data_IF_458264050348
#
_entry.id   IF_458264050348
#
_cell.length_a   1.000
_cell.length_b   1.000
_cell.length_c   1.000
_cell.angle_alpha   90.00
_cell.angle_beta   90.00
_cell.angle_gamma   90.00
#
_symmetry.space_group_name_H-M   'P 1'
#
loop_
_entity.id
_entity.type
_entity.pdbx_description
1 polymer ?
#
# COMPACT_ATOMS: atom_id res chain seq x y z
N UNK A 1 25.92 4.49 -14.90
CA UNK A 1 25.14 3.99 -14.11
C UNK A 1 24.96 3.00 -12.98
N UNK A 2 25.41 1.86 -13.69
CA UNK A 2 25.07 0.83 -13.49
C UNK A 2 26.01 0.71 -12.16
N UNK A 3 26.95 0.87 -12.42
CA UNK A 3 28.36 0.57 -10.83
C UNK A 3 27.69 1.77 -9.69
N UNK A 4 27.22 2.52 -10.05
CA UNK A 4 27.12 3.89 -9.14
C UNK A 4 25.25 3.81 -8.26
N UNK A 5 24.49 3.08 -9.01
CA UNK A 5 23.06 2.93 -8.37
C UNK A 5 23.44 2.15 -7.13
N UNK A 6 24.30 1.00 -7.26
CA UNK A 6 24.15 0.44 -5.77
C UNK A 6 24.39 1.21 -5.02
N UNK A 7 25.37 2.14 -4.77
CA UNK A 7 25.61 2.74 -3.92
C UNK A 7 24.54 3.49 -3.04
N UNK A 8 23.39 4.07 -4.03
CA UNK A 8 22.26 4.96 -3.50
C UNK A 8 21.24 3.34 -2.76
N UNK A 9 21.27 2.45 -3.39
CA UNK A 9 20.94 1.47 -2.73
C UNK A 9 21.21 1.05 -1.30
N UNK A 10 22.23 0.62 -0.70
CA UNK A 10 23.12 1.02 0.10
C UNK A 10 22.90 1.77 1.29
N UNK A 11 22.97 3.07 0.77
CA UNK A 11 22.48 4.16 1.81
C UNK A 11 20.79 4.15 2.15
N UNK A 12 20.37 3.63 1.19
CA UNK A 12 18.86 3.49 1.58
C UNK A 12 18.63 2.21 2.53
N UNK A 13 19.43 1.68 2.34
CA UNK A 13 19.13 0.05 3.53
C UNK A 13 19.88 0.63 4.74
N UNK A 14 20.52 1.56 4.59
CA UNK A 14 21.49 2.35 5.85
C UNK A 14 20.64 3.09 6.24
N UNK A 15 19.38 3.91 5.31
CA UNK A 15 18.41 4.63 6.26
C UNK A 15 17.35 3.71 6.33
N UNK A 16 17.34 2.32 6.78
CA UNK A 16 16.56 1.40 6.80
C UNK A 16 15.10 1.39 5.74
N UNK A 17 15.50 2.13 4.79
CA UNK A 17 14.23 2.01 3.71
C UNK A 17 13.92 0.40 3.80
N UNK A 18 12.26 0.50 3.88
CA UNK A 18 11.30 -0.89 3.51
C UNK A 18 11.96 -2.13 2.23
N UNK A 19 12.67 -2.57 1.95
CA UNK A 19 13.12 -3.70 0.95
C UNK A 19 11.79 -3.44 -0.21
N UNK A 20 10.40 -3.48 0.18
CA UNK A 20 10.01 -3.35 -1.31
C UNK A 20 9.73 -1.75 -1.44
N UNK A 21 10.15 -1.12 -1.00
CA UNK A 21 10.75 0.32 -1.92
C UNK A 21 12.01 0.61 -2.13
N UNK A 22 12.90 -0.16 -1.63
CA UNK A 22 14.49 -0.47 -2.55
C UNK A 22 14.00 -1.74 -3.54
N UNK A 23 13.03 -2.39 -3.92
CA UNK A 23 13.02 -3.29 -5.08
C UNK A 23 12.60 -2.61 -5.99
N UNK A 24 11.07 -1.53 -5.58
CA UNK A 24 10.82 -0.79 -6.73
C UNK A 24 11.45 0.21 -7.11
N UNK A 25 12.90 1.07 -6.61
CA UNK A 25 13.75 1.86 -6.86
C UNK A 25 14.28 1.22 -7.70
N UNK A 26 14.74 0.04 -7.39
CA UNK A 26 16.00 -0.88 -8.54
C UNK A 26 15.15 -1.14 -9.99
N UNK A 27 13.63 -1.67 -9.95
CA UNK A 27 13.09 -1.65 -11.40
C UNK A 27 13.14 -0.34 -11.50
N UNK A 28 13.44 1.01 -10.96
CA UNK A 28 12.85 2.08 -12.07
C UNK A 28 14.37 2.42 -12.79
N UNK A 29 15.38 2.16 -11.63
CA UNK A 29 16.61 2.31 -12.51
C UNK A 29 17.37 1.58 -13.68
N UNK A 30 16.68 0.07 -13.49
CA UNK A 30 16.26 -0.70 -14.99
C UNK A 30 15.81 -0.06 -15.75
N UNK A 31 14.36 0.98 -15.71
CA UNK A 31 13.80 1.29 -16.57
C UNK A 31 14.53 2.44 -17.22
N UNK A 32 15.16 3.50 -16.33
CA UNK A 32 16.24 4.46 -16.63
C UNK A 32 16.91 4.18 -17.61
N UNK A 33 17.94 3.09 -17.33
CA UNK A 33 19.07 2.17 -18.29
C UNK A 33 18.68 2.23 -19.68
N UNK A 34 17.50 0.98 -19.78
CA UNK A 34 16.51 0.64 -20.85
C UNK A 34 16.41 1.47 -21.87
N UNK A 35 15.52 3.01 -21.30
CA UNK A 35 15.30 4.01 -21.96
C UNK A 35 16.37 4.74 -22.66
N UNK A 36 17.17 5.42 -21.59
CA UNK A 36 18.31 6.70 -21.82
C UNK A 36 19.75 6.27 -22.17
N UNK A 37 19.80 4.76 -21.91
CA UNK A 37 21.09 4.22 -21.86
C UNK A 37 22.16 4.28 -20.70
N UNK A 38 23.09 3.23 -20.48
CA UNK A 38 24.01 2.97 -19.35
C UNK A 38 24.91 4.30 -19.88
N UNK A 39 25.23 5.44 -19.13
CA UNK A 39 26.14 6.36 -19.25
C UNK A 39 26.72 6.66 -17.95
N UNK A 40 28.20 7.10 -17.58
CA UNK A 40 28.28 7.72 -16.54
C UNK A 40 27.84 8.90 -16.12
N UNK A 41 27.75 8.92 -14.52
CA UNK A 41 26.34 9.61 -13.78
C UNK A 41 26.45 11.54 -14.34
N UNK A 42 27.78 12.09 -14.47
CA UNK A 42 27.67 12.74 -15.25
C UNK A 42 27.60 13.46 -16.59
N UNK A 43 27.05 12.60 -17.42
CA UNK A 43 26.59 12.89 -18.84
C UNK A 43 25.53 12.49 -19.09
N UNK A 44 24.52 12.51 -17.46
CA UNK A 44 23.22 12.70 -17.96
C UNK A 44 22.66 14.13 -17.97
N UNK A 45 21.69 14.52 -18.42
CA UNK A 45 21.52 15.66 -19.13
C UNK A 45 20.02 16.20 -18.84
N UNK A 46 19.51 17.32 -18.78
CA UNK A 46 17.88 17.46 -18.63
C UNK A 46 17.13 17.55 -19.10
N UNK A 47 17.94 16.92 -20.50
CA UNK A 47 17.11 16.63 -21.76
C UNK A 47 16.95 15.09 -21.71
N UNK A 48 17.91 14.37 -20.95
CA UNK A 48 17.64 13.26 -20.38
C UNK A 48 16.49 12.53 -19.57
N UNK A 49 16.82 13.61 -18.43
CA UNK A 49 15.28 13.77 -17.83
C UNK A 49 14.01 14.42 -18.19
N UNK A 50 14.24 14.91 -18.75
CA UNK A 50 12.96 14.97 -19.24
C UNK A 50 12.16 14.18 -20.65
N UNK A 51 13.07 13.20 -21.23
CA UNK A 51 12.60 12.23 -21.81
C UNK A 51 12.29 11.08 -21.57
N UNK A 52 13.18 10.78 -20.04
CA UNK A 52 12.82 9.88 -19.05
C UNK A 52 10.96 10.08 -18.43
N UNK A 53 10.77 11.35 -18.12
CA UNK A 53 9.25 11.76 -17.86
C UNK A 53 8.16 11.49 -18.86
N UNK A 54 8.43 12.42 -20.26
CA UNK A 54 7.82 12.02 -21.21
C UNK A 54 7.22 10.44 -21.81
N UNK A 55 8.59 9.61 -21.95
CA UNK A 55 8.73 8.08 -22.24
C UNK A 55 7.55 7.53 -20.93
N UNK A 56 7.89 8.06 -20.04
CA UNK A 56 6.26 7.66 -18.67
C UNK A 56 4.61 7.65 -19.03
N UNK A 57 4.74 8.82 -19.82
CA UNK A 57 3.30 9.38 -20.76
C UNK A 57 2.76 8.03 -21.34
N UNK A 58 4.16 7.28 -21.78
CA UNK A 58 3.55 5.86 -22.81
C UNK A 58 3.56 4.71 -22.46
N UNK A 59 4.24 5.17 -20.74
CA UNK A 59 4.13 3.54 -20.47
C UNK A 59 2.71 2.68 -20.02
N UNK A 60 2.70 1.51 -20.41
CA UNK A 60 1.63 1.01 -19.85
C UNK A 60 1.36 0.86 -18.42
N UNK A 61 0.14 0.79 -17.09
CA UNK A 61 0.51 0.03 -16.07
C UNK A 61 0.69 -1.38 -16.14
N UNK A 62 1.40 -1.66 -15.07
CA UNK A 62 1.03 -3.38 -14.56
C UNK A 62 2.22 -3.98 -15.88
N UNK A 63 3.00 -3.64 -16.97
CA UNK A 63 3.39 -4.17 -18.22
C UNK A 63 3.75 -5.35 -17.70
N UNK A 64 4.57 -5.41 -16.69
CA UNK A 64 5.52 -6.79 -16.39
C UNK A 64 4.25 -7.82 -16.45
N UNK A 65 2.92 -7.65 -15.97
CA UNK A 65 2.04 -8.87 -15.65
C UNK A 65 0.93 -8.85 -16.88
N UNK A 66 0.92 -7.58 -17.58
CA UNK A 66 -0.31 -8.00 -18.65
C UNK A 66 0.48 -8.50 -20.22
N UNK A 67 -0.52 -9.76 -20.50
CA UNK A 67 0.20 -10.40 -21.83
C UNK A 67 0.70 -9.81 -23.01
N UNK A 68 -0.06 -8.90 -23.14
CA UNK A 68 0.36 -7.86 -24.30
C UNK A 68 1.53 -7.10 -24.22
N UNK A 69 2.27 -6.55 -23.04
CA UNK A 69 3.50 -5.67 -22.87
C UNK A 69 4.72 -6.81 -22.21
N UNK A 70 4.17 -7.88 -20.81
CA UNK A 70 5.23 -8.61 -20.53
C UNK A 70 6.43 -9.11 -20.95
N UNK A 71 6.15 -9.48 -22.12
CA UNK A 71 7.46 -9.88 -22.98
C UNK A 71 8.20 -8.80 -24.19
N UNK A 72 7.18 -7.71 -24.22
CA UNK A 72 8.42 -6.03 -24.42
C UNK A 72 9.54 -5.85 -23.84
N UNK A 73 10.52 -5.19 -24.90
CA UNK A 73 11.04 -3.95 -24.24
C UNK A 73 10.46 -2.85 -24.08
N UNK A 74 10.84 -1.14 -23.51
CA UNK A 74 10.74 -0.71 -23.45
C UNK A 74 10.49 0.34 -24.98
N UNK A 75 11.64 0.05 -25.02
CA UNK A 75 11.55 0.53 -27.10
C UNK A 75 10.38 0.47 -27.54
N UNK A 76 10.43 -1.25 -27.41
CA UNK A 76 9.16 -1.65 -27.99
C UNK A 76 7.74 -0.98 -27.99
N UNK A 77 7.69 -0.54 -26.56
CA UNK A 77 6.65 -0.61 -26.01
C UNK A 77 6.06 0.91 -26.45
N UNK A 78 6.91 1.92 -26.33
CA UNK A 78 7.35 3.09 -26.97
C UNK A 78 6.55 3.45 -28.82
N UNK A 79 6.89 2.54 -29.21
CA UNK A 79 6.55 2.28 -30.87
C UNK A 79 4.85 1.90 -30.96
N UNK A 80 4.06 1.02 -29.79
CA UNK A 80 3.15 1.06 -29.69
C UNK A 80 1.85 1.58 -29.69
N UNK A 81 0.51 2.02 -29.91
CA UNK A 81 -0.42 2.94 -29.13
C UNK A 81 -1.23 1.85 -27.90
N UNK A 82 -0.76 2.98 -27.26
CA UNK A 82 -1.43 2.22 -25.94
C UNK A 82 -3.06 3.10 -25.40
N UNK A 83 -3.55 2.06 -25.40
CA UNK A 83 -4.96 2.88 -24.85
C UNK A 83 -4.83 3.59 -23.85
N UNK A 84 -5.39 4.68 -23.71
CA UNK A 84 -5.42 5.41 -22.31
C UNK A 84 -6.26 4.73 -21.57
N UNK A 85 -7.04 3.48 -21.12
CA UNK A 85 -7.28 2.80 -20.08
C UNK A 85 -5.91 1.89 -19.62
N UNK A 86 -5.30 1.91 -20.45
CA UNK A 86 -3.97 0.99 -19.97
C UNK A 86 -2.93 1.84 -19.65
N UNK A 87 -2.74 2.89 -19.74
CA UNK A 87 -1.58 3.94 -19.44
C UNK A 87 -1.44 4.35 -17.74
N UNK A 88 -0.32 4.60 -17.28
CA UNK A 88 0.06 4.47 -16.16
C UNK A 88 -0.50 5.92 -15.39
N UNK A 89 -0.77 5.66 -13.88
CA UNK A 89 -1.36 6.91 -13.71
C UNK A 89 -0.46 8.20 -13.11
N UNK A 90 -0.93 9.32 -13.31
CA UNK A 90 -0.19 10.43 -13.35
C UNK A 90 0.63 9.92 -11.80
N UNK A 91 0.04 9.57 -10.34
CA UNK A 91 0.65 9.28 -9.30
C UNK A 91 1.89 8.16 -9.00
N UNK A 92 1.44 7.63 -10.28
CA UNK A 92 2.86 6.50 -10.55
C UNK A 92 3.75 6.67 -11.27
N UNK A 93 3.92 7.68 -12.31
CA UNK A 93 4.88 8.46 -13.22
C UNK A 93 5.72 9.59 -11.98
N UNK A 94 5.13 10.25 -11.38
CA UNK A 94 5.14 11.22 -10.10
C UNK A 94 6.00 10.43 -9.15
N UNK A 95 5.75 9.25 -8.60
CA UNK A 95 6.60 8.69 -8.07
C UNK A 95 7.95 7.93 -8.81
N UNK A 96 8.02 7.45 -9.80
CA UNK A 96 9.14 7.04 -10.61
C UNK A 96 10.01 8.46 -10.68
N UNK A 97 9.59 9.61 -11.25
CA UNK A 97 10.43 10.52 -11.40
C UNK A 97 10.89 10.96 -9.99
N UNK A 98 10.21 10.97 -8.76
CA UNK A 98 10.60 11.05 -7.44
C UNK A 98 11.98 10.09 -6.81
N UNK A 99 11.87 9.08 -7.19
CA UNK A 99 12.90 8.14 -7.68
C UNK A 99 14.22 8.31 -7.89
N UNK A 100 13.78 8.61 -8.74
CA UNK A 100 14.99 9.30 -9.87
C UNK A 100 15.63 10.98 -9.16
N UNK A 101 14.72 11.61 -8.71
CA UNK A 101 15.25 12.58 -8.29
C UNK A 101 15.85 12.81 -6.83
N UNK A 102 15.52 11.67 -5.69
CA UNK A 102 16.01 11.11 -5.22
C UNK A 102 17.63 10.66 -4.85
N UNK A 103 17.33 9.64 -6.27
CA UNK A 103 18.66 8.93 -6.44
C UNK A 103 19.96 10.47 -7.49
N UNK A 104 19.13 10.99 -7.60
CA UNK A 104 20.60 12.39 -8.21
C UNK A 104 20.49 13.18 -7.29
N UNK A 105 19.97 13.48 -6.25
CA UNK A 105 20.50 14.39 -5.25
C UNK A 105 21.00 13.78 -4.46
N UNK A 106 21.03 12.42 -4.31
CA UNK A 106 22.68 11.31 -3.89
C UNK A 106 23.53 11.40 -4.53
N UNK A 107 23.10 11.37 -5.47
CA UNK A 107 24.79 11.80 -6.40
C UNK A 107 25.74 13.15 -6.36
N UNK A 108 24.28 14.20 -6.43
CA UNK A 108 24.84 15.57 -5.84
C UNK A 108 25.94 15.93 -5.07
N UNK A 109 25.30 15.12 -3.64
CA UNK A 109 25.63 15.18 -2.19
C UNK A 109 27.11 14.87 -2.22
N UNK A 110 26.94 13.51 -2.34
CA UNK A 110 27.99 12.41 -2.07
C UNK A 110 29.62 12.44 -3.53
N UNK A 111 28.91 12.75 -4.70
CA UNK A 111 30.00 13.26 -5.87
C UNK A 111 29.71 14.65 -6.87
N UNK A 112 30.05 15.46 -6.21
CA UNK A 112 29.90 16.85 -6.52
C UNK A 112 31.03 17.21 -7.94
N UNK A 113 31.93 16.20 -7.98
CA UNK A 113 32.96 16.62 -8.63
C UNK A 113 32.61 15.53 -10.36
N UNK A 114 31.42 14.85 -9.96
CA UNK A 114 30.77 14.15 -11.23
C UNK A 114 29.32 14.84 -11.40
N UNK A 115 28.65 15.06 -10.77
CA UNK A 115 27.14 15.51 -10.69
C UNK A 115 27.19 16.97 -10.12
N UNK A 116 27.15 18.44 -11.02
CA UNK A 116 26.88 19.43 -10.55
C UNK A 116 25.44 19.77 -10.24
N UNK A 117 24.38 19.02 -11.03
CA UNK A 117 23.27 19.65 -10.67
C UNK A 117 22.25 18.28 -10.54
N UNK A 118 21.20 17.89 -10.29
CA UNK A 118 20.21 17.09 -10.42
C UNK A 118 18.84 17.40 -11.53
N UNK A 119 19.33 16.41 -12.76
CA UNK A 119 18.55 16.53 -13.91
C UNK A 119 16.90 15.94 -13.71
N UNK A 120 16.50 15.77 -12.98
CA UNK A 120 15.14 15.28 -12.69
C UNK A 120 14.74 16.12 -11.34
N UNK A 121 15.18 17.07 -11.10
CA UNK A 121 14.54 17.89 -10.28
C UNK A 121 13.65 18.97 -10.51
N UNK A 122 13.73 18.96 -11.79
CA UNK A 122 12.21 20.06 -12.30
C UNK A 122 10.99 19.19 -13.62
N UNK A 123 11.62 17.96 -13.16
CA UNK A 123 10.96 16.80 -14.05
C UNK A 123 9.23 16.10 -13.68
N UNK A 124 9.04 17.46 -12.42
CA UNK A 124 7.81 16.64 -12.21
C UNK A 124 6.62 16.70 -12.69
N UNK A 125 5.46 15.91 -13.13
CA UNK A 125 4.28 15.67 -13.71
C UNK A 125 3.40 16.68 -13.08
N UNK A 126 2.83 17.60 -13.45
CA UNK A 126 1.88 18.84 -12.74
C UNK A 126 0.95 18.18 -13.34
N UNK A 127 0.07 18.16 -12.95
CA UNK A 127 -1.51 17.80 -12.60
C UNK A 127 -2.08 18.46 -11.63
N UNK A 128 -3.02 19.20 -12.47
CA UNK A 128 -4.43 19.79 -11.18
C UNK A 128 -4.45 19.08 -10.17
N UNK A 129 -4.19 19.62 -8.92
CA UNK A 129 -4.31 18.45 -8.24
C UNK A 129 -6.30 17.91 -7.67
N UNK A 130 -6.50 17.08 -8.02
CA UNK A 130 -8.15 16.59 -8.22
C UNK A 130 -7.84 16.33 -6.42
N UNK A 131 -8.93 17.00 -5.84
CA UNK A 131 -9.15 17.29 -4.27
C UNK A 131 -9.38 15.63 -3.66
N UNK A 132 -7.93 15.11 -2.79
CA UNK A 132 -8.04 13.46 -2.54
C UNK A 132 -9.65 13.47 -2.19
N UNK A 133 -10.28 13.83 -1.26
CA UNK A 133 -11.54 13.60 -1.17
C UNK A 133 -12.52 13.41 -2.75
N UNK A 134 -12.61 13.55 -3.93
CA UNK A 134 -12.52 13.60 -5.25
C UNK A 134 -11.75 11.77 -6.02
N UNK A 135 -11.12 11.86 -5.30
CA UNK A 135 -10.02 10.59 -6.01
C UNK A 135 -10.49 8.92 -5.06
N UNK A 136 -11.49 9.03 -4.25
CA UNK A 136 -12.05 8.08 -3.52
C UNK A 136 -13.30 8.34 -3.22
N UNK A 137 -14.34 7.76 -3.79
CA UNK A 137 -15.51 7.98 -3.20
C UNK A 137 -15.79 7.18 -1.75
N UNK A 138 -16.21 8.08 -0.94
CA UNK A 138 -16.77 8.07 0.90
C UNK A 138 -17.66 6.63 0.40
N UNK A 139 -17.70 5.85 1.22
CA UNK A 139 -19.17 4.97 1.19
C UNK A 139 -20.07 5.91 1.84
N UNK A 140 -21.46 5.72 0.97
CA UNK A 140 -22.58 6.27 0.99
C UNK A 140 -23.36 5.77 2.78
N UNK A 141 -24.09 5.95 2.90
CA UNK A 141 -25.11 5.40 4.32
C UNK A 141 -26.31 4.14 3.42
N UNK A 142 -26.66 4.21 2.15
CA UNK A 142 -26.92 3.17 1.33
C UNK A 142 -26.14 1.97 1.17
N UNK A 143 -24.77 2.89 0.46
CA UNK A 143 -23.53 1.42 0.72
C UNK A 143 -23.31 0.57 2.28
N UNK A 144 -23.33 1.65 3.25
CA UNK A 144 -23.20 0.85 4.40
C UNK A 144 -24.26 -0.40 4.58
N UNK A 145 -25.68 0.14 4.69
CA UNK A 145 -26.43 -0.57 4.42
C UNK A 145 -26.71 -1.96 3.81
N UNK A 146 -26.46 -1.62 2.27
CA UNK A 146 -25.74 -3.04 1.43
C UNK A 146 -24.59 -3.72 1.86
N UNK A 147 -23.56 -2.89 2.66
CA UNK A 147 -22.40 -4.28 2.93
C UNK A 147 -22.52 -4.87 3.79
N UNK A 148 -23.56 -4.16 4.98
CA UNK A 148 -23.75 -4.88 6.02
C UNK A 148 -25.22 -5.60 6.20
N UNK A 149 -25.78 -5.79 4.90
CA UNK A 149 -26.57 -6.36 4.68
C UNK A 149 -26.54 -7.97 5.05
N UNK A 150 -28.12 -8.72 6.31
CA UNK A 150 -27.79 -9.82 6.25
C UNK A 150 -27.48 -11.00 5.76
N UNK A 151 -28.41 -11.09 4.77
CA UNK A 151 -28.22 -11.57 3.54
C UNK A 151 -27.07 -12.07 2.72
N UNK A 152 -26.31 -10.97 2.82
CA UNK A 152 -25.27 -11.28 1.88
C UNK A 152 -23.67 -11.15 3.27
N UNK A 153 -24.03 -10.36 3.71
CA UNK A 153 -22.49 -10.10 4.70
C UNK A 153 -22.43 -11.49 5.52
N UNK A 154 -23.25 -12.10 6.02
CA UNK A 154 -22.77 -13.45 7.01
C UNK A 154 -22.90 -14.91 6.33
N UNK A 155 -23.42 -14.66 4.86
CA UNK A 155 -23.09 -16.10 4.07
C UNK A 155 -21.33 -15.69 3.52
N UNK A 156 -21.47 -14.85 3.12
CA UNK A 156 -19.91 -14.33 2.66
C UNK A 156 -18.84 -14.82 3.98
N UNK A 157 -18.88 -14.50 5.25
CA UNK A 157 -18.22 -15.27 6.01
C UNK A 157 -17.79 -16.61 6.78
N UNK A 158 -18.97 -17.37 6.13
CA UNK A 158 -19.23 -18.66 6.36
C UNK A 158 -18.94 -19.02 4.85
N UNK A 159 -19.03 -18.90 3.58
CA UNK A 159 -18.84 -19.42 2.24
C UNK A 159 -17.78 -19.54 1.34
N UNK A 160 -16.65 -18.48 2.98
CA UNK A 160 -15.32 -18.14 2.57
C UNK A 160 -14.27 -19.35 1.55
N UNK A 161 -14.02 -19.45 0.16
CA UNK A 161 -13.63 -20.14 -0.75
C UNK A 161 -12.18 -20.58 -0.01
N UNK A 162 -12.08 -20.64 1.10
CA UNK A 162 -10.62 -20.98 1.89
C UNK A 162 -11.42 -22.68 2.64
N UNK A 163 -12.47 -22.86 2.91
CA UNK A 163 -12.73 -23.62 3.84
C UNK A 163 -14.05 -23.52 4.60
N UNK A 164 -14.50 -24.60 4.60
CA UNK A 164 -15.62 -24.77 5.91
C UNK A 164 -15.38 -23.86 7.02
N UNK A 165 -14.30 -23.06 7.56
CA UNK A 165 -14.18 -22.65 8.72
C UNK A 165 -14.70 -21.26 8.83
N UNK A 166 -15.16 -20.51 9.78
CA UNK A 166 -15.76 -19.80 10.05
C UNK A 166 -14.09 -18.22 10.21
N UNK A 167 -14.47 -17.52 9.27
CA UNK A 167 -13.12 -16.35 9.75
C UNK A 167 -13.67 -15.14 10.28
N UNK A 168 -13.33 -15.54 11.27
CA UNK A 168 -13.85 -13.96 12.32
C UNK A 168 -12.78 -12.46 11.57
N UNK A 169 -12.02 -12.52 10.98
CA UNK A 169 -11.57 -11.55 10.59
C UNK A 169 -12.40 -10.98 9.38
N UNK A 170 -13.13 -12.11 8.56
CA UNK A 170 -13.91 -11.38 7.68
C UNK A 170 -15.44 -10.74 8.32
N UNK A 171 -15.42 -11.20 9.54
CA UNK A 171 -17.02 -10.71 10.33
C UNK A 171 -16.08 -9.21 11.25
N UNK A 172 -14.93 -8.79 11.76
CA UNK A 172 -14.29 -7.83 12.39
C UNK A 172 -13.77 -7.09 11.63
N UNK A 173 -12.94 -7.35 10.47
CA UNK A 173 -12.83 -5.86 10.32
C UNK A 173 -13.38 -5.25 9.36
N UNK A 174 -14.78 -5.08 8.89
CA UNK A 174 -15.09 -4.08 8.31
C UNK A 174 -15.86 -3.54 9.36
N UNK A 175 -16.42 -4.01 10.48
CA UNK A 175 -17.55 -3.38 11.40
C UNK A 175 -16.12 -2.80 12.06
N UNK A 176 -15.15 -3.19 12.36
CA UNK A 176 -13.98 -2.36 13.36
C UNK A 176 -13.72 -1.10 12.06
N UNK A 177 -13.41 -1.61 11.18
CA UNK A 177 -12.83 -0.46 10.50
C UNK A 177 -13.78 1.22 10.52
N UNK A 178 -15.34 0.90 10.27
CA UNK A 178 -16.73 1.91 10.83
C UNK A 178 -16.55 2.26 11.60
N UNK A 179 -16.66 1.82 12.72
CA UNK A 179 -15.87 2.57 14.21
C UNK A 179 -14.88 3.06 15.14
N UNK A 180 -13.79 2.75 14.04
CA UNK A 180 -12.23 2.97 14.63
C UNK A 180 -12.12 3.64 13.79
N UNK A 181 -12.06 3.80 12.07
CA UNK A 181 -11.32 4.48 11.39
C UNK A 181 -10.24 4.55 10.99
N UNK A 182 -9.61 3.16 12.13
CA UNK A 182 -8.14 2.40 11.60
C UNK A 182 -7.76 2.28 10.38
N UNK A 183 -6.30 2.14 9.77
CA UNK A 183 -5.70 1.89 8.10
C UNK A 183 -6.35 0.04 8.80
N UNK A 184 -6.21 -0.46 7.75
CA UNK A 184 -6.84 -1.93 6.95
C UNK A 184 -5.30 -2.97 7.68
N UNK A 185 -4.54 -2.54 7.66
CA UNK A 185 -3.39 -3.23 8.13
C UNK A 185 -3.56 -3.24 9.86
N UNK A 186 -3.48 -2.16 10.22
CA UNK A 186 -3.27 -1.74 11.82
C UNK A 186 -4.84 -2.86 12.28
N UNK A 187 -6.18 -3.02 11.71
CA UNK A 187 -6.54 -3.86 12.23
C UNK A 187 -6.63 -5.29 12.05
N UNK A 188 -5.60 -5.47 10.70
CA UNK A 188 -5.45 -6.96 10.79
C UNK A 188 -4.31 -7.69 11.43
N UNK A 189 -3.28 -6.60 11.81
CA UNK A 189 -2.10 -6.85 12.84
C UNK A 189 -2.66 -7.14 14.08
N UNK A 190 -3.73 -6.15 14.94
CA UNK A 190 -4.20 -5.78 15.91
C UNK A 190 -3.72 -7.64 16.72
N UNK A 191 -3.17 -6.89 18.03
CA UNK A 191 -2.97 -8.23 18.86
C UNK A 191 -3.65 -7.76 20.47
N UNK A 192 -4.05 -9.00 20.97
CA UNK A 192 -4.55 -9.14 22.22
C UNK A 192 -4.70 -8.37 23.30
N UNK A 193 -2.84 -8.35 23.63
CA UNK A 193 -2.97 -7.24 24.34
C UNK A 193 -3.46 -5.76 23.91
N UNK A 194 -3.34 -5.15 22.44
CA UNK A 194 -3.85 -4.16 22.35
C UNK A 194 -4.57 -3.43 22.72
N UNK A 195 -5.37 -4.57 23.27
CA UNK A 195 -6.97 -3.97 23.68
C UNK A 195 -6.99 -4.39 25.18
N UNK A 196 -6.58 -2.64 25.79
CA UNK A 196 -6.46 -2.16 27.07
C UNK A 196 -8.00 -2.06 27.82
N UNK A 197 -7.97 -2.06 29.12
CA UNK A 197 -9.42 -0.99 29.62
C UNK A 197 -8.81 0.14 30.78
N UNK A 198 -8.80 1.32 30.15
CA UNK A 198 -8.81 2.40 30.64
C UNK A 198 -9.78 3.05 30.88
N UNK A 199 -9.37 3.40 32.70
CA UNK A 199 -10.54 4.36 33.19
C UNK A 199 -12.06 3.76 33.12
N UNK A 200 -12.57 2.70 32.96
CA UNK A 200 -13.93 1.85 32.63
C UNK A 200 -13.96 2.19 31.04
N UNK A 201 -13.18 2.76 29.83
CA UNK A 201 -13.10 2.95 28.73
C UNK A 201 -12.47 1.64 27.98
N UNK A 202 -12.67 0.89 27.15
CA UNK A 202 -12.34 -0.12 26.43
C UNK A 202 -11.26 1.24 25.37
N UNK A 203 -9.84 0.27 25.15
CA UNK A 203 -9.41 1.17 23.59
C UNK A 203 -8.57 0.18 22.70
N UNK A 204 -8.33 0.62 22.15
CA UNK A 204 -7.53 -0.02 20.93
C UNK A 204 -6.01 0.72 21.02
N UNK A 205 -4.89 0.20 21.32
CA UNK A 205 -3.65 1.10 21.89
C UNK A 205 -2.87 0.87 20.01
N UNK A 206 -2.81 1.65 19.81
CA UNK A 206 -1.85 1.21 18.88
C UNK A 206 -0.16 1.98 19.16
N UNK A 207 0.47 1.15 18.85
CA UNK A 207 2.09 1.58 18.94
C UNK A 207 3.22 0.96 18.25
N UNK A 208 4.24 1.30 17.94
CA UNK A 208 5.52 0.70 17.06
C UNK A 208 6.27 0.35 18.32
N UNK A 209 6.14 -1.43 18.00
CA UNK A 209 6.99 -2.51 19.20
C UNK A 209 8.27 -2.05 18.17
N UNK A 210 9.19 -1.23 19.58
CA UNK A 210 10.82 -1.99 19.23
C UNK A 210 10.70 -3.15 20.38
N UNK A 211 11.62 -3.92 19.72
CA UNK A 211 12.15 -5.53 20.10
C UNK A 211 11.77 -6.04 21.23
N UNK A 212 10.27 -6.65 21.23
CA UNK A 212 10.07 -7.77 21.76
C UNK A 212 9.45 -8.54 20.66
N UNK A 213 10.11 -9.62 20.07
CA UNK A 213 9.49 -10.70 19.17
C UNK A 213 9.63 -11.02 17.56
N UNK A 214 9.48 -11.86 17.30
CA UNK A 214 10.11 -11.89 15.25
C UNK A 214 9.53 -11.20 14.46
N UNK A 215 8.55 -10.06 14.73
CA UNK A 215 7.59 -9.58 13.74
C UNK A 215 7.68 -7.98 14.56
N UNK A 216 8.75 -7.13 13.85
CA UNK A 216 8.51 -5.45 13.86
C UNK A 216 7.50 -5.43 13.51
N UNK A 217 6.05 -5.13 13.91
CA UNK A 217 4.97 -4.31 13.85
C UNK A 217 5.46 -2.60 13.47
N UNK A 218 5.77 -2.60 11.77
CA UNK A 218 6.12 -1.11 11.10
C UNK A 218 5.05 -0.51 11.32
N UNK A 219 4.53 0.17 12.05
CA UNK A 219 3.88 1.97 11.61
C UNK A 219 4.55 2.64 11.04
N UNK A 220 3.93 2.85 10.00
CA UNK A 220 4.12 3.95 9.05
C UNK A 220 4.68 5.19 9.22
N UNK A 221 4.87 5.83 10.53
CA UNK A 221 5.36 6.80 10.80
C UNK A 221 5.24 6.33 12.47
N UNK A 222 6.48 7.45 13.25
CA UNK A 222 6.06 7.95 15.08
C UNK A 222 4.91 8.34 15.21
N UNK A 223 4.52 8.90 14.74
CA UNK A 223 2.79 9.91 14.68
C UNK A 223 1.65 9.04 14.15
N UNK A 224 2.28 7.57 14.26
CA UNK A 224 0.96 6.86 13.96
C UNK A 224 0.56 6.18 15.61
N UNK A 225 0.87 6.33 16.34
CA UNK A 225 1.31 6.09 17.89
C UNK A 225 -0.24 6.43 18.49
N UNK A 226 -1.21 6.05 18.82
CA UNK A 226 -2.45 6.34 18.81
C UNK A 226 -3.60 5.37 20.11
N UNK A 227 -4.55 6.05 21.14
CA UNK A 227 -5.46 5.38 21.73
C UNK A 227 -6.83 5.40 21.12
N UNK A 228 -7.67 4.56 20.85
CA UNK A 228 -8.69 4.68 20.31
C UNK A 228 -9.76 3.92 21.21
N UNK A 229 -10.48 5.08 21.62
CA UNK A 229 -12.04 4.36 22.31
C UNK A 229 -12.30 3.36 21.41
N UNK A 230 -12.95 2.48 22.12
CA UNK A 230 -14.05 1.31 21.58
C UNK A 230 -15.17 1.52 21.94
N UNK A 231 -16.09 1.84 20.87
CA UNK A 231 -17.43 2.39 21.00
C UNK A 231 -18.14 1.32 22.24
N UNK A 232 -19.50 1.80 23.00
CA UNK A 232 -20.59 0.71 23.71
C UNK A 232 -20.81 -0.07 22.80
N UNK A 233 -21.31 0.13 21.70
CA UNK A 233 -21.75 -0.69 20.95
C UNK A 233 -20.63 -1.81 20.27
N UNK A 234 -20.08 -1.51 20.16
CA UNK A 234 -18.30 -2.65 19.85
C UNK A 234 -18.87 -3.24 20.97
N UNK A 235 -18.39 -3.03 22.21
CA UNK A 235 -17.93 -3.75 23.55
C UNK A 235 -19.74 -4.75 23.46
N UNK A 236 -20.53 -3.69 24.03
CA UNK A 236 -21.68 -4.54 24.92
C UNK A 236 -22.62 -5.17 23.86
N UNK A 237 -23.13 -4.61 22.67
CA UNK A 237 -24.08 -5.04 21.82
C UNK A 237 -23.43 -6.22 21.06
N UNK A 238 -22.13 -5.37 20.44
CA UNK A 238 -21.55 -6.55 19.24
C UNK A 238 -20.87 -7.21 20.01
N UNK A 239 -20.22 -7.53 21.46
CA UNK A 239 -19.44 -8.12 22.28
C UNK A 239 -17.67 -8.07 21.53
N UNK A 240 -17.34 -7.32 21.09
CA UNK A 240 -15.95 -7.67 20.05
C UNK A 240 -14.71 -7.93 21.57
N UNK A 241 -15.33 -7.46 22.78
CA UNK A 241 -14.15 -7.56 23.72
C UNK A 241 -14.12 -9.21 24.16
N UNK A 242 -15.80 -9.62 24.19
CA UNK A 242 -16.00 -11.19 24.79
C UNK A 242 -15.17 -11.99 23.20
N UNK A 243 -15.38 -11.48 22.10
CA UNK A 243 -14.58 -12.36 20.83
C UNK A 243 -12.86 -12.25 21.15
N UNK A 244 -12.03 -11.38 21.92
CA UNK A 244 -10.89 -10.95 21.96
C UNK A 244 -10.51 -11.97 23.04
N UNK A 245 -11.24 -11.76 24.19
CA UNK A 245 -11.27 -12.30 25.24
C UNK A 245 -11.76 -14.26 25.05
N UNK A 246 -12.03 -14.54 24.24
CA UNK A 246 -12.23 -15.60 23.50
C UNK A 246 -10.75 -16.29 22.67
N UNK A 247 -10.29 -15.15 22.04
CA UNK A 247 -9.19 -15.47 21.45
C UNK A 247 -7.65 -15.77 22.54
N UNK A 248 -7.77 -14.76 23.76
CA UNK A 248 -7.17 -14.82 24.78
C UNK A 248 -7.11 -16.13 25.17
N UNK A 249 -8.08 -16.70 25.63
CA UNK A 249 -8.27 -17.86 26.33
C UNK A 249 -7.76 -19.01 24.97
N UNK A 250 -7.39 -19.21 23.87
CA UNK A 250 -7.24 -20.02 22.78
C UNK A 250 -5.43 -19.83 23.24
N UNK A 251 -4.67 -18.84 23.66
CA UNK A 251 -3.54 -18.86 23.73
C UNK A 251 -2.85 -17.73 22.27
N UNK A 252 -3.84 -17.15 21.69
CA UNK A 252 -3.82 -16.62 20.44
C UNK A 252 -2.82 -15.32 20.87
N UNK A 253 -1.50 -14.72 20.14
CA UNK A 253 -1.23 -13.28 20.29
C UNK A 253 -2.14 -12.46 19.77
N UNK A 254 -2.61 -12.57 18.32
CA UNK A 254 -3.34 -11.49 17.39
C UNK A 254 -4.59 -12.23 17.78
N UNK A 255 -5.98 -10.81 17.09
CA UNK A 255 -7.04 -11.30 17.69
C UNK A 255 -7.36 -11.72 16.53
N UNK A 256 -6.68 -11.89 15.16
CA UNK A 256 -6.62 -12.15 13.77
C UNK A 256 -5.87 -13.52 13.41
N UNK A 257 -5.40 -13.93 14.19
CA UNK A 257 -4.83 -15.18 13.97
C UNK A 257 -4.63 -15.89 12.84
N UNK A 258 -5.90 -16.18 12.27
CA UNK A 258 -6.14 -17.20 10.72
C UNK A 258 -6.10 -16.19 9.71
N UNK A 259 -5.26 -14.55 9.87
CA UNK A 259 -4.78 -14.22 8.53
C UNK A 259 -3.66 -14.27 8.56
N UNK A 260 -2.99 -14.78 6.90
CA UNK A 260 -1.28 -14.99 7.00
C UNK A 260 -0.49 -14.09 6.91
N UNK A 261 0.42 -13.46 6.92
CA UNK A 261 1.23 -12.63 6.19
C UNK A 261 1.67 -12.70 4.83
N UNK A 262 1.12 -12.44 3.67
CA UNK A 262 1.60 -12.37 2.39
C UNK A 262 2.07 -11.15 2.01
N UNK A 263 3.24 -10.87 1.29
CA UNK A 263 4.22 -9.52 0.71
C UNK A 263 4.34 -8.39 1.92
N UNK A 264 4.41 -9.30 3.47
CA UNK A 264 4.38 -8.39 4.27
C UNK A 264 3.40 -7.81 4.96
N UNK A 265 1.97 -8.34 4.52
CA UNK A 265 1.01 -7.71 4.85
C UNK A 265 -0.12 -8.81 5.49
N UNK A 266 -0.31 -8.50 6.76
CA UNK A 266 -1.87 -9.65 7.14
C UNK A 266 -2.61 -9.09 6.24
N UNK A 267 -3.02 -7.42 6.04
CA UNK A 267 -4.25 -7.42 5.20
C UNK A 267 -4.64 -7.71 3.73
N UNK A 268 -3.40 -8.32 3.09
CA UNK A 268 -3.61 -8.68 1.89
C UNK A 268 -4.36 -9.55 1.58
N UNK A 269 -4.99 -10.55 1.82
CA UNK A 269 -5.81 -11.45 1.01
C UNK A 269 -6.99 -11.02 1.83
N UNK A 270 -7.04 -10.31 3.22
CA UNK A 270 -8.56 -9.83 3.54
C UNK A 270 -8.79 -8.46 2.53
N UNK A 271 -7.80 -7.98 2.31
CA UNK A 271 -8.14 -6.63 1.22
C UNK A 271 -8.96 -7.09 -0.13
N UNK A 272 -7.95 -8.38 -0.57
CA UNK A 272 -8.36 -9.00 -1.87
C UNK A 272 -10.06 -9.48 -1.86
N UNK A 273 -10.44 -10.07 -0.90
CA UNK A 273 -11.59 -11.04 -0.70
C UNK A 273 -12.45 -9.53 -0.75
N UNK A 274 -12.27 -8.86 0.22
CA UNK A 274 -13.57 -7.43 0.20
C UNK A 274 -13.47 -6.63 -0.72
N UNK A 275 -12.33 -6.16 -0.94
CA UNK A 275 -12.23 -5.10 -2.49
C UNK A 275 -12.82 -5.39 -3.83
N UNK A 276 -11.90 -6.80 -4.05
CA UNK A 276 -12.65 -7.27 -5.47
C UNK A 276 -13.21 -8.35 -5.40
N UNK A 277 -13.75 -9.01 -4.61
CA UNK A 277 -14.95 -9.69 -4.58
C UNK A 277 -16.06 -9.71 -3.83
N UNK A 278 -16.10 -9.40 -2.60
CA UNK A 278 -17.15 -9.06 -1.75
C UNK A 278 -18.09 -7.93 -2.27
N UNK A 279 -17.48 -6.81 -2.73
CA UNK A 279 -17.88 -5.60 -3.03
C UNK A 279 -18.26 -5.38 -4.54
N UNK A 280 -17.76 -6.65 -5.07
CA UNK A 280 -18.19 -6.64 -6.54
C UNK A 280 -19.45 -7.60 -6.05
N UNK A 281 -19.65 -8.84 -5.53
CA UNK A 281 -20.33 -9.35 -5.75
C UNK A 281 -21.66 -8.43 -5.15
N UNK A 282 -21.70 -7.75 -4.41
CA UNK A 282 -22.72 -6.62 -3.82
C UNK A 282 -22.62 -5.61 -4.82
N UNK A 283 -22.30 -5.24 -5.87
CA UNK A 283 -22.75 -4.18 -7.08
C UNK A 283 -21.87 -3.23 -6.73
N UNK A 284 -21.40 -3.03 -5.59
CA UNK A 284 -20.50 -1.55 -5.20
C UNK A 284 -18.96 -1.49 -5.81
N UNK A 285 -18.24 -2.10 -6.48
CA UNK A 285 -16.89 -2.05 -6.97
C UNK A 285 -16.99 -1.04 -8.01
N UNK A 286 -18.17 -0.61 -8.94
CA UNK A 286 -18.09 0.36 -9.65
C UNK A 286 -17.39 1.81 -9.82
N UNK A 287 -17.07 2.61 -8.16
CA UNK A 287 -17.31 3.72 -7.70
C UNK A 287 -15.70 3.74 -7.25
N UNK A 288 -15.15 2.72 -7.69
CA UNK A 288 -13.65 3.35 -6.81
C UNK A 288 -13.49 3.41 -5.31
N UNK A 289 -14.49 2.99 -4.77
CA UNK A 289 -14.60 2.89 -3.17
C UNK A 289 -13.75 1.56 -2.74
N UNK A 290 -13.31 1.64 -1.51
CA UNK A 290 -12.48 0.59 -1.18
C UNK A 290 -12.06 1.19 0.30
N UNK A 291 -12.33 0.03 1.50
CA UNK A 291 -11.89 -0.33 2.49
C UNK A 291 -9.90 -0.08 2.81
N UNK A 292 -9.69 0.85 3.29
CA UNK A 292 -8.61 1.70 3.03
C UNK A 292 -7.60 1.28 4.96
#
# INVERSE_FOLDING_TARGET
FCDMFPKHIERMRENKRRERTINETIETYKDVIELLGNKPIGEYTKIDGRDFRNSLLKIPKNRKRVKRYRDKTLKEIMELDIPPSDKMSFDNQTKLISRMTSCWNFFVDEYPEYVSENVFKSQSIRVNPVKRKDRRGEFTEDDIHLIFNHRTYLPAIFDSPYGKKIQYPYYWVPILGIFTGCRLEELCMMRVKDIIKEKDIWVYSIREEGEYGDEKTTVKNPYSERDIPLSSVLVDTLGFVRYVDYVKKQGKERVFWELTKVKDRFSHNFGRFFNERYLKQIGLKNGGRKLS
#
